data_IF_566913953279
#
_entry.id   IF_566913953279
#
_cell.length_a   1.000
_cell.length_b   1.000
_cell.length_c   1.000
_cell.angle_alpha   90.00
_cell.angle_beta   90.00
_cell.angle_gamma   90.00
#
_symmetry.space_group_name_H-M   'P 1'
#
loop_
_entity.id
_entity.type
_entity.pdbx_description
1 polymer ?
#
# COMPACT_ATOMS: atom_id res chain seq x y z
N UNK A 1 32.19 -23.09 -24.93
CA UNK A 1 31.49 -23.38 -23.59
C UNK A 1 31.52 -22.53 -23.04
N UNK A 2 30.15 -21.88 -23.08
CA UNK A 2 29.99 -20.09 -22.24
C UNK A 2 29.33 -20.96 -20.84
N UNK A 3 30.16 -19.82 -19.95
CA UNK A 3 29.64 -19.52 -18.95
C UNK A 3 29.25 -18.73 -18.29
N UNK A 4 27.64 -19.23 -17.96
CA UNK A 4 26.75 -17.97 -17.48
C UNK A 4 27.17 -17.63 -16.05
N UNK A 5 27.64 -16.54 -15.80
CA UNK A 5 27.73 -16.15 -14.24
C UNK A 5 26.03 -15.25 -13.86
N UNK A 6 25.58 -16.34 -13.09
CA UNK A 6 24.43 -16.18 -12.55
C UNK A 6 25.11 -14.60 -11.22
N UNK A 7 24.65 -13.58 -11.61
CA UNK A 7 24.65 -12.96 -10.41
C UNK A 7 23.30 -12.22 -9.23
N UNK A 8 24.05 -13.49 -8.51
CA UNK A 8 22.75 -13.30 -7.15
C UNK A 8 23.08 -11.98 -6.48
N UNK A 9 22.67 -10.40 -6.62
CA UNK A 9 22.70 -9.96 -5.78
C UNK A 9 22.18 -10.28 -4.29
N UNK A 10 23.13 -10.22 -3.63
CA UNK A 10 23.15 -10.35 -2.28
C UNK A 10 23.07 -9.03 -1.70
N UNK A 11 21.57 -8.89 -1.48
CA UNK A 11 21.29 -7.53 -1.12
C UNK A 11 21.07 -8.24 0.30
N UNK A 12 21.47 -7.55 1.83
CA UNK A 12 20.89 -8.28 2.87
C UNK A 12 19.52 -7.63 2.95
N UNK A 13 19.03 -8.37 2.87
CA UNK A 13 16.94 -8.35 3.25
C UNK A 13 17.35 -8.21 4.98
N UNK A 14 17.22 -7.07 4.91
CA UNK A 14 16.72 -6.22 6.38
C UNK A 14 15.07 -6.58 6.64
N UNK A 15 15.08 -8.09 6.61
CA UNK A 15 14.17 -8.65 7.48
C UNK A 15 13.28 -7.82 8.59
N UNK A 16 12.42 -6.68 8.22
CA UNK A 16 11.98 -6.12 9.18
C UNK A 16 11.51 -7.44 10.36
N UNK A 17 10.87 -6.81 11.93
CA UNK A 17 11.06 -7.82 12.25
C UNK A 17 9.48 -8.20 12.32
N UNK A 18 8.82 -9.34 12.12
CA UNK A 18 7.27 -9.94 11.47
C UNK A 18 7.00 -10.69 12.50
N UNK A 19 6.02 -9.82 12.90
CA UNK A 19 4.66 -10.20 13.95
C UNK A 19 3.71 -11.35 12.95
N UNK A 20 3.23 -12.35 13.48
CA UNK A 20 2.37 -13.38 12.96
C UNK A 20 1.26 -13.31 14.15
N UNK A 21 0.44 -12.88 13.47
CA UNK A 21 -1.60 -12.91 14.45
C UNK A 21 -1.58 -13.94 13.42
N UNK A 22 -3.15 -14.57 14.74
CA UNK A 22 -4.06 -15.91 13.95
C UNK A 22 -5.17 -15.59 14.48
N UNK A 23 -6.40 -15.38 13.72
CA UNK A 23 -7.50 -15.58 14.16
C UNK A 23 -8.67 -16.44 13.21
N UNK A 24 -9.37 -16.88 14.03
CA UNK A 24 -10.05 -18.06 13.78
C UNK A 24 -9.09 -19.21 12.80
N UNK A 25 -8.20 -19.56 12.96
CA UNK A 25 -7.05 -20.43 11.99
C UNK A 25 -6.43 -19.56 10.91
N UNK A 26 -7.09 -18.36 10.86
CA UNK A 26 -6.18 -17.68 9.27
C UNK A 26 -5.04 -16.84 10.12
N UNK A 27 -4.37 -16.85 9.38
CA UNK A 27 -2.77 -16.18 10.31
C UNK A 27 -2.25 -14.92 8.91
N UNK A 28 -1.67 -13.97 9.51
CA UNK A 28 -1.44 -12.42 8.80
C UNK A 28 -0.44 -12.18 9.67
N UNK A 29 0.68 -11.20 8.37
CA UNK A 29 1.83 -11.03 9.31
C UNK A 29 1.72 -9.19 9.41
N UNK A 30 2.54 -8.70 10.51
CA UNK A 30 2.91 -7.37 10.41
C UNK A 30 4.50 -7.20 9.98
N UNK A 31 4.65 -6.38 9.72
CA UNK A 31 6.41 -5.84 9.68
C UNK A 31 6.21 -4.50 10.63
N UNK A 32 7.15 -5.00 11.40
CA UNK A 32 7.65 -3.65 12.01
C UNK A 32 8.40 -3.08 11.02
N UNK A 33 8.20 -1.34 11.10
CA UNK A 33 8.48 -0.37 10.79
C UNK A 33 9.51 0.84 11.80
N UNK A 34 10.56 0.92 11.89
CA UNK A 34 11.60 2.07 12.29
C UNK A 34 11.10 3.09 12.42
N UNK A 35 10.60 4.27 13.22
CA UNK A 35 10.24 5.75 12.46
C UNK A 35 11.48 6.51 12.09
N UNK A 36 11.56 7.37 11.48
CA UNK A 36 12.59 8.27 10.91
C UNK A 36 11.78 9.55 10.34
N UNK A 37 12.66 10.34 9.60
CA UNK A 37 12.10 11.53 8.74
C UNK A 37 12.39 11.24 7.41
N UNK A 38 11.66 11.30 6.40
CA UNK A 38 11.57 11.58 4.34
C UNK A 38 10.73 12.49 4.34
N UNK A 39 11.59 12.64 3.19
CA UNK A 39 10.14 13.75 2.49
C UNK A 39 9.34 13.06 1.61
N UNK A 40 8.42 13.19 1.90
CA UNK A 40 6.54 12.65 0.89
C UNK A 40 6.28 13.52 0.07
N UNK A 41 5.89 12.86 -0.68
CA UNK A 41 5.57 13.40 -2.04
C UNK A 41 6.14 13.00 -3.47
N UNK A 42 6.14 14.31 -4.23
CA UNK A 42 7.00 14.40 -5.23
C UNK A 42 6.25 15.47 -6.56
N UNK A 43 7.49 15.96 -7.28
CA UNK A 43 7.73 17.59 -7.86
C UNK A 43 8.03 17.01 -9.34
N UNK A 44 7.99 17.75 -10.28
CA UNK A 44 8.02 17.73 -11.47
C UNK A 44 8.79 19.24 -12.22
N UNK A 45 8.84 20.06 -11.20
CA UNK A 45 9.57 21.28 -11.76
C UNK A 45 10.96 21.42 -11.73
N UNK A 46 11.75 20.92 -10.46
CA UNK A 46 13.03 21.34 -10.43
C UNK A 46 13.29 19.74 -10.40
N UNK A 47 14.38 19.35 -11.53
CA UNK A 47 15.03 18.05 -11.67
C UNK A 47 16.29 17.54 -10.56
N UNK A 48 16.39 18.78 -9.97
CA UNK A 48 17.81 19.02 -9.08
C UNK A 48 17.77 18.20 -8.02
N UNK A 49 15.99 18.58 -7.51
CA UNK A 49 15.99 18.90 -6.38
C UNK A 49 15.40 17.23 -5.85
N UNK A 50 14.76 17.17 -4.21
CA UNK A 50 14.60 15.73 -4.11
C UNK A 50 13.32 15.43 -4.34
N UNK A 51 12.95 13.98 -4.44
CA UNK A 51 11.29 13.04 -5.30
C UNK A 51 11.37 14.22 -6.25
N UNK A 52 12.13 14.75 -7.12
CA UNK A 52 11.76 14.69 -8.98
C UNK A 52 11.22 13.50 -9.58
N UNK A 53 10.08 13.87 -9.73
CA UNK A 53 9.94 12.82 -10.74
C UNK A 53 8.61 13.26 -11.91
N UNK A 54 8.98 13.27 -12.88
CA UNK A 54 8.14 13.77 -14.22
C UNK A 54 7.01 13.68 -14.40
N UNK A 55 6.67 12.38 -13.73
CA UNK A 55 5.55 11.98 -13.72
C UNK A 55 4.31 12.39 -12.62
N UNK A 56 5.27 13.27 -11.57
CA UNK A 56 3.94 13.42 -10.92
C UNK A 56 3.00 14.44 -10.82
N UNK A 57 1.97 14.00 -10.11
CA UNK A 57 0.63 14.78 -10.50
C UNK A 57 0.53 16.41 -9.55
N UNK A 58 -0.32 17.03 -9.51
CA UNK A 58 -0.04 18.08 -8.78
C UNK A 58 -0.56 18.16 -7.31
N UNK A 59 -1.50 16.86 -6.78
CA UNK A 59 -1.50 16.53 -5.61
C UNK A 59 -0.57 16.07 -4.55
N UNK A 60 0.34 15.98 -5.37
CA UNK A 60 1.52 15.25 -4.93
C UNK A 60 2.54 15.98 -4.14
N UNK A 61 2.63 17.35 -4.82
CA UNK A 61 2.99 18.46 -4.36
C UNK A 61 2.25 19.39 -3.17
N UNK A 62 3.32 20.26 -2.46
CA UNK A 62 4.59 20.00 -2.31
C UNK A 62 5.48 18.71 -1.95
N UNK A 63 6.41 19.12 -1.92
CA UNK A 63 7.69 17.69 -1.19
C UNK A 63 7.72 18.10 -0.16
N UNK A 64 7.48 17.67 0.77
CA UNK A 64 7.51 17.92 2.54
C UNK A 64 8.04 16.97 3.54
N UNK A 65 8.85 17.56 4.08
CA UNK A 65 9.84 16.86 5.22
C UNK A 65 8.41 15.86 6.54
N UNK A 66 8.25 15.02 6.55
CA UNK A 66 7.69 14.35 7.35
C UNK A 66 8.26 13.21 8.50
N UNK A 67 7.64 13.17 9.80
CA UNK A 67 8.41 12.21 10.80
C UNK A 67 7.05 11.71 11.13
N UNK A 68 7.97 10.43 11.21
CA UNK A 68 7.00 8.63 11.16
C UNK A 68 7.64 8.08 12.76
N UNK A 69 6.58 7.93 13.88
CA UNK A 69 6.75 6.97 14.87
C UNK A 69 7.11 5.41 14.77
N UNK A 70 8.01 4.55 14.78
CA UNK A 70 7.55 3.18 15.21
C UNK A 70 6.07 3.09 15.23
N UNK A 71 6.28 2.24 13.91
CA UNK A 71 4.60 1.15 14.15
C UNK A 71 5.07 0.16 13.57
N UNK A 72 3.64 -1.10 13.24
CA UNK A 72 3.46 -2.12 12.39
C UNK A 72 2.67 -1.81 11.03
N UNK A 73 3.12 -2.63 10.09
CA UNK A 73 2.37 -1.94 8.84
C UNK A 73 1.93 -3.86 8.27
N UNK A 74 0.98 -4.08 7.94
CA UNK A 74 0.45 -5.22 7.08
C UNK A 74 1.43 -6.03 5.97
N UNK A 75 1.92 -7.12 6.27
CA UNK A 75 2.97 -7.16 5.14
C UNK A 75 2.31 -7.34 3.64
N UNK A 76 0.88 -7.50 3.90
CA UNK A 76 0.20 -7.65 2.56
C UNK A 76 -1.12 -6.67 2.77
N UNK A 77 -1.90 -6.53 1.33
CA UNK A 77 -3.15 -6.01 1.89
C UNK A 77 -4.00 -7.13 2.87
N UNK A 78 -4.89 -6.43 2.83
CA UNK A 78 -6.06 -7.78 3.70
C UNK A 78 -6.85 -8.37 2.84
N UNK A 79 -6.17 -9.78 3.24
CA UNK A 79 -7.38 -10.81 1.96
C UNK A 79 -8.18 -11.29 2.60
N UNK A 80 -8.93 -11.47 1.49
CA UNK A 80 -10.39 -12.30 1.65
C UNK A 80 -9.98 -13.48 2.73
N UNK A 81 -8.99 -14.46 3.10
CA UNK A 81 -9.26 -15.07 4.14
C UNK A 81 -9.12 -14.63 5.38
N UNK A 82 -8.63 -13.30 5.51
CA UNK A 82 -8.32 -12.56 6.99
C UNK A 82 -10.11 -12.03 6.91
N UNK A 83 -10.50 -11.25 6.18
CA UNK A 83 -12.06 -10.87 5.95
C UNK A 83 -12.46 -11.88 6.64
N UNK A 84 -12.63 -13.17 6.03
CA UNK A 84 -13.67 -14.12 6.06
C UNK A 84 -13.84 -14.63 7.23
N UNK A 85 -12.44 -14.92 7.97
CA UNK A 85 -12.16 -14.79 9.25
C UNK A 85 -12.85 -13.93 10.63
N UNK A 86 -13.34 -12.81 10.27
CA UNK A 86 -13.86 -11.55 11.02
C UNK A 86 -15.13 -11.41 10.78
N UNK A 87 -15.14 -11.37 9.66
CA UNK A 87 -16.58 -10.80 9.34
C UNK A 87 -17.45 -11.95 8.49
N UNK A 88 -18.71 -11.76 8.49
CA UNK A 88 -19.31 -13.03 8.23
C UNK A 88 -19.93 -12.68 6.81
N UNK A 89 -19.85 -11.68 5.69
CA UNK A 89 -20.26 -11.37 4.56
C UNK A 89 -18.72 -11.48 3.65
N UNK A 90 -18.68 -11.29 2.26
CA UNK A 90 -17.66 -10.77 1.36
C UNK A 90 -17.75 -10.43 0.17
N UNK A 91 -17.76 -9.14 0.51
CA UNK A 91 -18.25 -8.06 -0.53
C UNK A 91 -17.46 -8.09 -1.94
N UNK A 92 -16.42 -8.96 -2.11
CA UNK A 92 -15.46 -8.66 -3.02
C UNK A 92 -15.96 -9.75 -4.64
N UNK A 93 -15.59 -9.06 -5.69
CA UNK A 93 -16.17 -8.92 -6.46
C UNK A 93 -15.44 -10.42 -7.13
N UNK A 94 -14.33 -10.15 -7.07
CA UNK A 94 -12.89 -11.99 -7.51
C UNK A 94 -12.82 -12.34 -6.64
N UNK A 95 -13.47 -13.20 -6.27
CA UNK A 95 -13.74 -14.09 -4.98
C UNK A 95 -12.04 -14.97 -5.26
N UNK A 96 -11.35 -15.03 -3.90
CA UNK A 96 -9.99 -16.05 -4.03
C UNK A 96 -9.64 -15.55 -2.64
N UNK A 97 -9.16 -16.70 -1.51
CA UNK A 97 -9.01 -16.29 -0.13
C UNK A 97 -8.10 -15.64 -0.47
N UNK A 98 -6.52 -15.62 -1.63
CA UNK A 98 -5.28 -15.08 -0.85
C UNK A 98 -5.05 -13.98 -1.94
N UNK A 99 -6.31 -13.26 -2.27
CA UNK A 99 -7.14 -12.27 -3.07
C UNK A 99 -6.87 -10.85 -2.46
N UNK A 100 -6.47 -9.77 -2.45
CA UNK A 100 -7.25 -8.32 -1.37
C UNK A 100 -8.95 -8.57 -1.68
N UNK A 101 -9.52 -8.60 -0.18
CA UNK A 101 -10.16 -8.03 0.26
C UNK A 101 -10.95 -6.44 -0.77
N UNK A 102 -11.76 -6.64 -1.40
CA UNK A 102 -12.31 -5.17 -2.38
C UNK A 102 -13.85 -5.02 -2.17
N UNK A 103 -14.56 -3.69 -2.64
CA UNK A 103 -16.10 -3.35 -2.61
C UNK A 103 -16.56 -2.96 -1.47
N UNK A 104 -15.51 -2.26 -0.54
CA UNK A 104 -15.45 -1.90 1.07
C UNK A 104 -16.51 -0.71 0.76
N UNK A 105 -17.45 -0.18 1.37
CA UNK A 105 -17.63 1.08 2.09
C UNK A 105 -15.86 1.30 3.81
N UNK A 106 -16.29 2.81 3.72
CA UNK A 106 -15.71 3.07 4.62
C UNK A 106 -16.05 2.14 6.07
N UNK A 107 -17.03 2.21 6.18
CA UNK A 107 -17.28 2.00 7.55
C UNK A 107 -17.84 0.40 7.84
N UNK A 108 -17.41 0.04 6.57
CA UNK A 108 -16.98 -1.80 6.57
C UNK A 108 -15.82 -2.54 6.94
N UNK A 109 -15.19 -1.40 6.84
CA UNK A 109 -13.17 -1.36 7.06
C UNK A 109 -13.50 -1.15 8.43
N UNK A 110 -13.88 0.06 9.06
CA UNK A 110 -14.15 0.43 10.56
C UNK A 110 -14.58 -0.56 11.39
N UNK A 111 -15.76 -1.71 10.73
CA UNK A 111 -16.48 -2.75 11.45
C UNK A 111 -15.63 -3.28 11.34
N UNK A 112 -14.82 -4.14 10.35
CA UNK A 112 -13.68 -5.19 10.36
C UNK A 112 -12.83 -4.70 11.43
N UNK A 113 -11.59 -3.58 11.42
CA UNK A 113 -11.33 -3.54 12.28
C UNK A 113 -11.58 -3.06 13.89
N UNK A 114 -12.62 -2.91 14.25
CA UNK A 114 -13.48 -3.39 15.73
C UNK A 114 -13.62 -4.42 15.69
N UNK A 115 -13.87 -5.65 15.44
CA UNK A 115 -14.37 -6.91 15.70
C UNK A 115 -12.62 -7.68 15.18
N UNK A 116 -11.69 -7.08 15.33
CA UNK A 116 -10.72 -7.82 14.83
C UNK A 116 -9.73 -7.09 15.87
N UNK A 117 -9.61 -6.46 16.58
CA UNK A 117 -9.23 -5.61 17.96
C UNK A 117 -9.67 -6.27 19.27
N UNK A 118 -11.29 -6.60 18.62
CA UNK A 118 -12.15 -7.36 20.07
C UNK A 118 -11.59 -9.10 20.01
N UNK A 119 -11.16 -9.78 19.13
CA UNK A 119 -11.02 -10.64 19.28
C UNK A 119 -9.33 -11.24 19.02
N UNK A 120 -8.67 -9.93 19.20
CA UNK A 120 -6.63 -10.47 19.03
C UNK A 120 -6.77 -9.45 20.59
N UNK A 121 -7.33 -8.48 20.95
CA UNK A 121 -6.84 -7.98 22.03
C UNK A 121 -5.85 -6.89 21.39
N UNK A 122 -5.69 -6.47 20.31
CA UNK A 122 -4.74 -5.64 20.03
C UNK A 122 -5.28 -3.97 19.44
N UNK A 123 -4.58 -3.03 19.10
CA UNK A 123 -4.96 -2.02 18.59
C UNK A 123 -4.48 -1.60 16.98
N UNK A 124 -4.86 -2.31 16.25
CA UNK A 124 -5.06 -2.51 14.52
C UNK A 124 -5.85 -0.95 14.22
N UNK A 125 -5.66 -0.82 13.19
CA UNK A 125 -6.04 0.24 12.47
C UNK A 125 -6.19 0.66 11.15
N UNK A 126 -6.19 1.64 10.36
CA UNK A 126 -5.02 2.03 9.12
C UNK A 126 -4.33 2.69 9.23
N UNK A 127 -3.49 2.51 8.50
CA UNK A 127 -1.98 2.70 8.38
C UNK A 127 -2.33 4.51 8.36
N UNK A 128 -2.02 5.82 8.64
CA UNK A 128 -1.63 6.89 8.38
C UNK A 128 -1.23 7.22 6.95
N UNK A 129 -1.76 8.37 6.04
CA UNK A 129 -1.27 8.55 4.80
C UNK A 129 0.44 8.86 4.62
N UNK A 130 1.05 8.96 5.84
CA UNK A 130 2.42 9.19 5.84
C UNK A 130 3.22 7.63 6.15
N UNK A 131 2.38 7.34 7.33
CA UNK A 131 3.29 5.82 7.45
C UNK A 131 2.96 5.09 6.22
N UNK A 132 1.84 4.97 5.46
CA UNK A 132 1.97 4.42 4.27
C UNK A 132 2.72 4.63 3.19
N UNK A 133 3.13 6.05 2.38
CA UNK A 133 4.35 6.18 1.75
C UNK A 133 5.52 5.80 2.54
N UNK A 134 5.72 6.17 3.87
CA UNK A 134 7.05 5.78 4.34
C UNK A 134 7.59 4.16 4.37
N UNK A 135 6.28 3.45 4.52
CA UNK A 135 6.75 2.13 3.94
C UNK A 135 6.67 1.09 2.72
N UNK A 136 6.15 2.42 1.72
CA UNK A 136 6.37 2.45 0.73
C UNK A 136 7.55 2.47 0.23
N UNK A 137 8.16 3.37 0.44
CA UNK A 137 9.62 4.20 0.07
C UNK A 137 10.90 3.35 0.88
N UNK A 138 10.28 1.61 1.56
CA UNK A 138 10.98 1.23 2.54
C UNK A 138 11.98 1.63 4.08
N UNK A 139 10.93 2.77 4.44
CA UNK A 139 11.44 3.88 5.35
C UNK A 139 12.33 4.27 5.09
N UNK A 140 13.52 4.07 6.41
CA UNK A 140 14.41 5.04 6.56
C UNK A 140 15.82 4.81 5.82
N UNK A 141 15.62 3.57 5.13
CA UNK A 141 16.51 2.99 3.76
C UNK A 141 16.27 3.48 2.71
N UNK A 142 15.20 4.97 2.71
CA UNK A 142 14.51 5.56 1.42
C UNK A 142 15.15 5.48 0.26
N UNK A 143 15.26 4.35 -1.04
CA UNK A 143 16.56 5.06 -1.94
C UNK A 143 14.74 5.46 -2.65
N UNK A 144 15.10 6.33 -3.45
CA UNK A 144 14.82 7.42 -4.57
C UNK A 144 13.78 6.69 -5.63
N UNK A 145 13.06 5.65 -5.48
CA UNK A 145 12.88 4.67 -6.58
C UNK A 145 11.05 5.01 -6.62
N UNK A 146 10.82 5.12 -7.93
CA UNK A 146 9.26 5.32 -8.53
C UNK A 146 8.40 4.34 -7.69
N UNK A 147 8.69 3.07 -7.78
CA UNK A 147 7.74 2.46 -7.05
C UNK A 147 8.22 1.61 -6.24
N UNK A 148 7.71 0.93 -5.31
CA UNK A 148 7.84 0.46 -3.92
C UNK A 148 8.68 -0.85 -4.22
N UNK A 149 10.22 -0.49 -3.69
CA UNK A 149 10.94 -1.71 -4.00
C UNK A 149 11.71 -1.71 -5.53
N UNK A 150 10.92 -0.92 -6.57
CA UNK A 150 12.15 -0.54 -7.79
C UNK A 150 11.95 0.41 -8.63
N UNK A 151 12.60 0.57 -9.95
CA UNK A 151 12.17 1.69 -10.83
C UNK A 151 11.26 0.73 -12.11
N UNK A 152 11.47 -0.35 -12.09
CA UNK A 152 10.80 -1.08 -13.03
C UNK A 152 9.42 -1.87 -12.05
N UNK A 153 8.40 -1.36 -12.83
CA UNK A 153 6.89 -1.27 -12.32
C UNK A 153 6.89 -2.95 -12.75
N UNK A 154 7.42 -4.02 -13.73
CA UNK A 154 6.99 -4.97 -13.96
C UNK A 154 7.51 -5.78 -12.49
N UNK A 155 8.09 -5.44 -12.32
CA UNK A 155 8.79 -6.64 -11.02
C UNK A 155 7.99 -6.02 -9.58
N UNK A 156 7.62 -5.19 -9.57
CA UNK A 156 6.65 -4.74 -7.88
C UNK A 156 5.20 -4.59 -8.31
N UNK A 157 4.65 -3.72 -9.46
CA UNK A 157 3.45 -3.77 -9.86
C UNK A 157 2.38 -4.32 -10.16
N UNK A 158 1.05 -4.62 -10.06
CA UNK A 158 0.24 -5.15 -10.36
C UNK A 158 -0.85 -3.88 -11.00
N UNK A 159 -0.72 -3.87 -12.34
CA UNK A 159 -1.02 -2.48 -12.90
C UNK A 159 -1.85 -3.38 -14.17
N UNK A 160 -2.31 -2.34 -15.09
CA UNK A 160 -3.53 -2.50 -16.75
C UNK A 160 -2.65 -3.36 -17.31
N UNK A 161 -1.17 -2.33 -17.44
CA UNK A 161 -0.35 -3.14 -18.63
C UNK A 161 0.36 -4.50 -18.16
N UNK A 162 0.39 -4.99 -17.07
CA UNK A 162 0.89 -6.10 -17.49
C UNK A 162 0.10 -7.38 -16.73
N UNK A 163 -0.80 -6.87 -15.96
CA UNK A 163 -1.82 -7.95 -15.32
C UNK A 163 -3.45 -7.70 -15.22
N UNK A 164 -3.42 -6.40 -14.94
CA UNK A 164 -4.98 -5.88 -14.92
C UNK A 164 -5.83 -6.21 -16.58
N UNK A 165 -5.10 -5.45 -17.50
CA UNK A 165 -5.42 -5.70 -18.91
C UNK A 165 -5.42 -6.68 -19.52
N UNK A 166 -5.16 -8.34 -18.85
CA UNK A 166 -5.48 -9.52 -19.65
C UNK A 166 -6.60 -10.18 -18.49
N UNK A 167 -6.97 -9.89 -17.08
CA UNK A 167 -7.68 -10.70 -16.35
C UNK A 167 -8.05 -9.77 -16.13
N UNK A 168 -8.54 -8.23 -15.64
CA UNK A 168 -9.91 -7.81 -15.74
C UNK A 168 -10.05 -7.89 -14.30
N UNK A 169 -9.06 -7.91 -13.46
CA UNK A 169 -9.47 -8.29 -11.83
C UNK A 169 -7.92 -8.02 -11.09
N UNK A 170 -8.18 -8.52 -9.80
CA UNK A 170 -7.00 -7.94 -8.79
C UNK A 170 -6.22 -9.31 -8.75
N UNK A 171 -5.03 -9.62 -8.49
CA UNK A 171 -4.41 -10.44 -8.06
C UNK A 171 -4.08 -10.88 -6.64
N UNK A 172 -3.85 -12.59 -6.57
CA UNK A 172 -3.41 -12.61 -5.38
C UNK A 172 -2.22 -12.21 -4.90
N UNK A 173 -2.33 -11.81 -3.33
CA UNK A 173 -1.13 -10.64 -2.67
C UNK A 173 0.66 -11.40 -2.30
N UNK A 174 0.89 -11.34 -3.01
CA UNK A 174 2.81 -11.15 -2.69
C UNK A 174 2.95 -12.05 -4.20
N UNK A 175 2.37 -11.60 -5.44
CA UNK A 175 2.61 -11.82 -7.16
C UNK A 175 3.69 -11.16 -7.24
N UNK A 176 4.12 -10.26 -6.83
CA UNK A 176 5.08 -9.61 -7.47
C UNK A 176 6.30 -9.08 -6.12
N UNK A 177 7.42 -8.52 -6.56
CA UNK A 177 8.75 -8.41 -5.35
C UNK A 177 7.90 -7.60 -4.34
N UNK A 178 8.80 -7.81 -2.97
CA UNK A 178 8.51 -6.86 -2.02
C UNK A 178 9.27 -5.50 -2.22
N UNK A 179 9.35 -4.84 -1.44
CA UNK A 179 10.26 -3.59 -1.32
C UNK A 179 11.25 -4.68 0.17
N UNK A 180 12.00 -3.40 0.44
CA UNK A 180 13.67 -3.36 1.14
C UNK A 180 13.16 -4.05 2.36
N UNK A 181 11.56 -3.45 3.01
CA UNK A 181 11.53 -4.20 4.37
C UNK A 181 10.59 -5.40 4.52
N UNK A 182 10.07 -6.03 2.95
CA UNK A 182 9.80 -7.31 2.88
C UNK A 182 8.07 -6.77 3.12
N UNK A 183 7.48 -5.40 2.74
CA UNK A 183 6.07 -5.47 2.72
C UNK A 183 5.95 -5.43 1.15
N UNK A 184 4.52 -6.44 1.02
CA UNK A 184 4.18 -6.32 -0.90
C UNK A 184 3.27 -5.56 -1.19
N UNK A 185 2.93 -5.37 -2.59
CA UNK A 185 2.06 -4.86 -3.52
C UNK A 185 1.32 -3.50 -2.38
N UNK A 186 2.59 -2.84 -2.10
CA UNK A 186 2.67 -1.36 -1.86
C UNK A 186 2.37 -0.48 -3.52
N UNK A 187 2.44 -1.29 -4.63
CA UNK A 187 2.39 -0.83 -5.99
C UNK A 187 1.25 -1.62 -6.94
N UNK A 188 0.39 -0.76 -6.87
CA UNK A 188 -0.89 -1.71 -7.44
C UNK A 188 -1.87 -2.54 -6.54
N UNK A 189 -2.11 -3.67 -7.71
CA UNK A 189 -3.09 -4.25 -7.33
C UNK A 189 -4.47 -3.49 -6.84
N UNK A 190 -5.13 -3.08 -5.55
CA UNK A 190 -5.95 -2.74 -5.07
C UNK A 190 -5.34 -0.96 -4.27
N UNK A 191 -5.75 -0.17 -4.89
CA UNK A 191 -5.92 1.16 -4.13
C UNK A 191 -5.98 1.11 -2.39
N UNK A 192 -5.37 1.61 -1.58
CA UNK A 192 -5.62 1.42 -0.51
C UNK A 192 -5.98 2.74 0.39
N UNK A 193 -7.35 2.51 1.37
CA UNK A 193 -7.48 3.60 2.52
C UNK A 193 -6.64 3.74 2.79
N UNK A 194 -6.39 5.00 3.14
CA UNK A 194 -5.53 5.56 4.53
C UNK A 194 -6.05 5.85 5.67
N UNK A 195 -6.31 6.15 6.73
CA UNK A 195 -6.90 6.86 8.12
C UNK A 195 -6.96 8.74 7.86
N UNK A 196 -8.45 9.30 7.81
CA UNK A 196 -8.11 10.65 8.05
C UNK A 196 -8.64 10.72 6.60
N UNK A 197 -9.12 12.42 6.54
CA UNK A 197 -9.59 12.75 5.12
C UNK A 197 -8.68 13.09 4.50
N UNK A 198 -9.25 13.47 3.21
CA UNK A 198 -8.03 14.09 2.00
C UNK A 198 -7.69 15.11 2.07
N UNK A 199 -6.32 15.58 2.32
CA UNK A 199 -6.46 16.82 2.32
C UNK A 199 -5.19 17.18 1.08
N UNK A 200 -5.68 18.40 0.45
CA UNK A 200 -5.11 18.83 -0.54
C UNK A 200 -3.33 19.65 0.18
N UNK A 201 -2.29 19.54 -0.66
CA UNK A 201 -1.96 20.09 0.48
C UNK A 201 -1.60 21.33 -0.45
N UNK A 202 -1.44 21.31 -1.69
CA UNK A 202 -1.51 22.98 -2.64
C UNK A 202 -2.73 23.62 -2.14
N UNK A 203 -3.42 23.40 -2.50
CA UNK A 203 -4.32 24.35 -2.00
C UNK A 203 -4.86 24.71 -0.16
N UNK A 204 -4.36 23.77 0.39
CA UNK A 204 -5.05 23.60 1.91
C UNK A 204 -6.16 23.11 1.77
N UNK A 205 -6.79 22.77 1.51
CA UNK A 205 -8.50 22.50 1.46
C UNK A 205 -8.26 20.46 2.04
N UNK A 206 -9.40 20.72 2.94
CA UNK A 206 -9.80 19.06 3.16
C UNK A 206 -11.13 19.10 3.15
N UNK A 207 -11.23 17.75 2.14
CA UNK A 207 -12.13 16.86 1.94
C UNK A 207 -12.93 15.91 3.04
N UNK A 208 -13.51 16.40 3.82
CA UNK A 208 -14.02 16.06 5.18
C UNK A 208 -14.92 14.21 4.75
N UNK A 209 -15.66 14.44 3.22
CA UNK A 209 -16.51 12.86 2.72
C UNK A 209 -15.72 11.80 2.31
N UNK A 210 -13.98 12.84 1.94
CA UNK A 210 -13.31 11.26 1.46
C UNK A 210 -12.10 11.36 2.02
N UNK A 211 -11.58 10.02 2.00
CA UNK A 211 -10.41 9.94 2.48
C UNK A 211 -8.95 9.32 1.11
N UNK A 212 -8.36 9.44 1.77
CA UNK A 212 -6.61 9.12 1.02
C UNK A 212 -6.98 7.98 0.67
N UNK A 213 -6.51 7.81 -0.91
CA UNK A 213 -6.66 6.17 -1.30
C UNK A 213 -4.67 6.01 -1.75
N UNK A 214 -3.87 5.75 -1.84
CA UNK A 214 -2.81 5.18 -2.59
C UNK A 214 -2.54 3.94 -2.81
N UNK A 215 -1.34 3.81 -3.52
CA UNK A 215 -0.56 2.73 -4.22
C UNK A 215 -1.17 2.45 -5.70
N UNK A 216 -2.04 2.69 -6.14
CA UNK A 216 -2.63 2.45 -7.55
C UNK A 216 -3.36 1.25 -7.27
N UNK A 217 -3.76 0.45 -8.34
CA UNK A 217 -4.18 -0.96 -8.65
C UNK A 217 -4.36 -1.42 -9.81
N UNK A 218 -4.66 -2.55 -10.07
CA UNK A 218 -4.58 -3.58 -11.53
C UNK A 218 -5.79 -2.92 -12.25
N UNK A 219 -6.95 -2.03 -12.35
CA UNK A 219 -7.00 -1.19 -13.20
C UNK A 219 -6.84 0.03 -13.43
N UNK A 220 -5.64 0.37 -12.98
CA UNK A 220 -5.05 1.77 -13.36
C UNK A 220 -3.76 1.65 -13.69
N UNK A 221 -3.39 2.61 -15.44
CA UNK A 221 -1.73 2.42 -15.52
C UNK A 221 -0.70 2.52 -14.15
N UNK A 222 0.63 2.20 -14.97
CA UNK A 222 2.16 1.86 -13.95
C UNK A 222 2.06 3.41 -13.27
N UNK A 223 1.76 4.56 -14.10
CA UNK A 223 1.66 6.09 -13.24
C UNK A 223 1.33 6.31 -11.99
N UNK A 224 0.04 5.07 -12.07
CA UNK A 224 -0.92 5.29 -10.93
C UNK A 224 -0.02 4.58 -9.43
N UNK A 225 0.68 3.79 -9.83
CA UNK A 225 1.36 2.94 -9.10
C UNK A 225 2.68 3.35 -7.87
N UNK A 226 3.02 4.73 -8.14
CA UNK A 226 4.08 5.35 -7.47
C UNK A 226 4.24 5.37 -6.19
N UNK A 227 5.18 5.35 -5.62
CA UNK A 227 4.75 5.29 -4.04
C UNK A 227 4.46 6.82 -3.50
N UNK A 228 4.45 7.96 -4.80
CA UNK A 228 4.02 9.29 -4.04
C UNK A 228 2.53 9.10 -4.72
N UNK A 229 2.21 8.56 -5.70
CA UNK A 229 0.52 8.74 -6.05
C UNK A 229 -0.87 8.60 -5.21
N UNK A 230 -1.37 9.36 -5.25
CA UNK A 230 -2.50 9.58 -4.04
C UNK A 230 -3.40 9.91 -4.91
N UNK A 231 -5.16 9.43 -4.39
CA UNK A 231 -6.60 9.72 -4.84
C UNK A 231 -7.34 10.40 -3.64
N UNK A 232 -7.92 11.10 -4.03
CA UNK A 232 -9.27 11.67 -3.26
C UNK A 232 -10.34 10.43 -3.16
N UNK A 233 -11.09 9.69 -2.28
CA UNK A 233 -11.94 8.71 -2.46
C UNK A 233 -13.10 8.46 -1.29
N UNK A 234 -14.46 8.83 -1.61
CA UNK A 234 -15.59 9.06 -0.70
C UNK A 234 -15.75 8.03 -0.05
N UNK A 235 -16.19 8.23 1.03
CA UNK A 235 -16.47 7.48 1.91
C UNK A 235 -17.59 6.48 1.88
N UNK A 236 -18.31 6.97 0.96
CA UNK A 236 -19.75 6.00 0.79
C UNK A 236 -19.41 5.29 -0.82
N UNK A 237 -18.34 5.22 -1.57
CA UNK A 237 -18.07 4.59 -2.53
C UNK A 237 -17.62 3.66 -2.26
N UNK A 238 -17.38 2.51 -3.21
CA UNK A 238 -17.09 1.03 -3.07
C UNK A 238 -16.72 0.54 -4.10
N UNK A 239 -15.42 0.32 -4.74
CA UNK A 239 -14.80 -0.29 -6.49
C UNK A 239 -14.44 -1.62 -6.26
N UNK A 240 -14.09 -2.34 -6.91
CA UNK A 240 -13.34 -3.75 -7.01
C UNK A 240 -12.15 -3.40 -7.02
N UNK A 241 -11.52 -2.22 -7.06
CA UNK A 241 -9.93 -1.93 -7.35
C UNK A 241 -9.29 -1.03 -5.68
N UNK A 242 -10.37 -1.27 -4.79
CA UNK A 242 -9.94 -0.44 -3.28
C UNK A 242 -10.20 -1.29 -2.37
N UNK A 243 -9.25 -1.18 -1.43
CA UNK A 243 -9.23 -2.45 -0.24
C UNK A 243 -8.11 -1.33 0.72
N UNK A 244 -7.71 -2.05 1.44
CA UNK A 244 -7.00 -1.72 2.62
C UNK A 244 -5.68 -2.50 3.01
N UNK A 245 -5.10 -2.08 3.85
CA UNK A 245 -4.24 -2.71 4.63
C UNK A 245 -3.95 -2.37 6.16
N UNK A 246 -3.17 -2.92 7.05
CA UNK A 246 -3.42 -2.80 8.59
C UNK A 246 -2.47 -1.97 8.77
N UNK A 247 -2.39 -1.37 9.70
CA UNK A 247 -1.30 -0.51 10.88
C UNK A 247 -1.18 -1.09 12.06
N UNK A 248 -0.73 -0.81 13.53
CA UNK A 248 -1.04 -1.40 14.45
C UNK A 248 0.13 0.03 15.17
#
# INVERSE_FOLDING_TARGET
MLVSFFFLSLFPQNNGDVKTYVVNGVSFDMVRVSGGSFRMGAQKSDRMSANYDSLAWPAESPVREVRVSDYMIGKTEVTQALWNAVMQANPSRFKDDNRPVERLFYEDIEAFIFRLNEMTGEAFRLPTEEEWEFAARGGSASDHLLYAGSDDYDQVAVCLENYGGRTDSTAPVMSKAPNVLGVYDMSGNVWERCQGGFRNYYSEETDDAANVIRGGSWGYGYTSCRVSSRLSYGFDSRCSNVGFRLAR
#
